data_IF_537431459266
#
_entry.id   IF_537431459266
#
_cell.length_a   1.000
_cell.length_b   1.000
_cell.length_c   1.000
_cell.angle_alpha   90.00
_cell.angle_beta   90.00
_cell.angle_gamma   90.00
#
_symmetry.space_group_name_H-M   'P 1'
#
loop_
_entity.id
_entity.type
_entity.pdbx_description
1 polymer ?
#
# COMPACT_ATOMS: atom_id res chain seq x y z
N UNK A 1 13.52 -2.67 -19.01
CA UNK A 1 12.81 -2.43 -17.77
C UNK A 1 11.34 -2.73 -17.62
N UNK A 2 10.97 -3.20 -16.99
CA UNK A 2 9.95 -3.98 -17.29
C UNK A 2 8.89 -3.21 -16.70
N UNK A 3 8.11 -3.30 -17.85
CA UNK A 3 6.36 -2.66 -17.98
C UNK A 3 5.85 -3.20 -17.00
N UNK A 4 5.60 -2.48 -15.73
CA UNK A 4 4.11 -2.84 -14.89
C UNK A 4 3.30 -2.54 -15.91
N UNK A 5 2.08 -3.30 -15.80
CA UNK A 5 1.29 -3.15 -16.80
C UNK A 5 0.50 -2.44 -17.23
N UNK A 6 0.62 -1.04 -16.64
CA UNK A 6 0.04 0.16 -16.90
C UNK A 6 0.66 1.65 -17.01
N UNK A 7 2.17 1.61 -16.56
CA UNK A 7 3.13 2.86 -16.95
C UNK A 7 3.93 3.21 -15.43
N UNK A 8 2.68 3.10 -14.31
CA UNK A 8 2.78 3.69 -13.30
C UNK A 8 3.58 2.90 -12.71
N UNK A 9 4.90 3.88 -11.81
CA UNK A 9 5.85 2.58 -11.10
C UNK A 9 5.18 2.24 -9.74
N UNK A 10 6.28 0.72 -9.66
CA UNK A 10 5.40 0.57 -8.00
C UNK A 10 6.00 1.43 -6.87
N UNK A 11 6.72 1.63 -7.03
CA UNK A 11 7.08 2.94 -5.72
C UNK A 11 6.52 4.19 -5.49
N UNK A 12 6.12 4.56 -6.95
CA UNK A 12 4.64 5.63 -6.95
C UNK A 12 3.40 4.63 -5.43
N UNK A 13 2.87 3.56 -6.30
CA UNK A 13 1.86 2.87 -5.55
C UNK A 13 2.22 2.81 -4.01
N UNK A 14 3.60 2.58 -3.82
CA UNK A 14 4.21 1.69 -2.31
C UNK A 14 3.91 3.19 -1.47
N UNK A 15 4.12 4.75 -2.04
CA UNK A 15 3.92 6.08 -1.34
C UNK A 15 2.50 6.26 -1.40
N UNK A 16 2.12 5.97 -1.89
CA UNK A 16 0.12 6.11 -1.62
C UNK A 16 0.02 5.27 -0.94
N UNK A 17 0.36 4.58 -0.56
CA UNK A 17 0.08 3.06 0.85
C UNK A 17 0.35 3.73 2.13
N UNK A 18 1.52 4.52 1.91
CA UNK A 18 1.94 4.81 3.35
C UNK A 18 1.25 6.50 3.26
N UNK A 19 1.27 7.44 2.24
CA UNK A 19 0.47 8.29 2.41
C UNK A 19 -1.16 8.41 3.14
N UNK A 20 -1.77 7.07 3.21
CA UNK A 20 -2.89 6.61 3.71
C UNK A 20 -2.67 6.82 5.10
N UNK A 21 -1.51 6.92 6.06
CA UNK A 21 -1.45 6.84 7.77
C UNK A 21 -0.94 8.37 7.52
N UNK A 22 -1.58 8.70 8.89
CA UNK A 22 -1.42 9.84 9.43
C UNK A 22 -1.14 10.21 11.16
N UNK A 23 -0.80 11.20 12.00
CA UNK A 23 -0.32 10.96 13.42
C UNK A 23 -2.17 10.56 14.12
N UNK A 24 -3.04 10.66 13.69
CA UNK A 24 -4.32 10.30 14.11
C UNK A 24 -4.79 9.05 14.03
N UNK A 25 -4.15 8.43 12.46
CA UNK A 25 -4.85 7.51 11.89
C UNK A 25 -3.73 6.29 11.78
N UNK A 26 -3.40 5.72 12.44
CA UNK A 26 -2.21 4.68 12.57
C UNK A 26 -2.43 3.25 12.55
N UNK A 27 -3.65 2.81 12.31
CA UNK A 27 -4.43 1.60 12.44
C UNK A 27 -5.61 1.76 11.26
N UNK A 28 -5.44 1.05 9.83
CA UNK A 28 -6.37 1.44 9.14
C UNK A 28 -6.71 -0.19 8.30
N UNK A 29 -7.74 -0.49 7.95
CA UNK A 29 -8.42 -1.56 7.56
C UNK A 29 -7.53 -1.50 5.86
N UNK A 30 -7.23 -3.01 5.41
CA UNK A 30 -6.57 -3.20 4.23
C UNK A 30 -7.68 -2.56 2.99
N UNK A 31 -8.52 -2.65 2.97
CA UNK A 31 -9.75 -2.40 2.28
C UNK A 31 -9.78 -0.73 2.17
N UNK A 32 -9.89 0.18 3.25
CA UNK A 32 -9.58 1.43 3.09
C UNK A 32 -8.11 1.80 2.76
N UNK A 33 -7.16 1.36 3.12
CA UNK A 33 -5.63 1.54 2.26
C UNK A 33 -6.19 1.44 0.39
N UNK A 34 -6.85 0.17 0.20
CA UNK A 34 -6.80 0.13 -1.52
C UNK A 34 -7.23 0.95 -1.86
N UNK A 35 -8.76 1.54 -1.08
CA UNK A 35 -9.52 2.91 -1.89
C UNK A 35 -9.04 4.04 -1.72
N UNK A 36 -8.49 4.26 -0.79
CA UNK A 36 -7.50 5.50 -0.80
C UNK A 36 -6.26 5.76 -1.36
N UNK A 37 -5.74 4.35 -1.50
CA UNK A 37 -4.22 4.81 -2.47
C UNK A 37 -4.76 3.91 -3.82
N UNK A 38 -6.00 4.48 -4.27
CA UNK A 38 -6.84 4.25 -6.00
C UNK A 38 -6.09 3.04 -6.52
N UNK A 39 -6.11 1.66 -5.27
CA UNK A 39 -5.33 0.47 -5.87
C UNK A 39 -6.00 -0.53 -5.94
N UNK A 40 -6.59 -1.77 -7.03
CA UNK A 40 -7.23 -3.03 -6.72
C UNK A 40 -6.73 -3.85 -5.38
N UNK A 41 -7.67 -4.27 -4.71
CA UNK A 41 -7.78 -4.47 -3.06
C UNK A 41 -6.20 -5.52 -3.19
N UNK A 42 -6.55 -6.85 -4.56
CA UNK A 42 -5.04 -7.90 -4.92
C UNK A 42 -3.53 -6.66 -4.95
N UNK A 43 -4.36 -5.53 -5.81
CA UNK A 43 -2.90 -4.95 -5.68
C UNK A 43 -2.02 -4.22 -4.36
N UNK A 44 -3.37 -3.73 -3.46
CA UNK A 44 -3.06 -3.49 -2.33
C UNK A 44 -2.15 -4.60 -1.32
N UNK A 45 -3.14 -5.37 -1.23
CA UNK A 45 -2.49 -6.71 -0.05
C UNK A 45 -1.21 -7.09 -0.93
N UNK A 46 -1.21 -7.25 -1.50
CA UNK A 46 0.35 -7.76 -2.02
C UNK A 46 1.87 -6.88 -1.93
N UNK A 47 1.26 -5.70 -2.00
CA UNK A 47 2.33 -4.31 -1.46
C UNK A 47 2.38 -4.27 -0.41
N UNK A 48 1.12 -4.25 0.63
CA UNK A 48 1.16 -4.17 1.86
C UNK A 48 2.26 -5.69 2.86
N UNK A 49 2.22 -6.67 2.24
CA UNK A 49 2.73 -7.51 2.59
C UNK A 49 4.21 -7.65 2.19
N UNK A 50 4.50 -6.79 0.86
CA UNK A 50 5.97 -6.48 1.06
C UNK A 50 6.50 -5.71 2.20
N UNK A 51 5.54 -4.24 2.06
CA UNK A 51 6.24 -3.12 2.85
C UNK A 51 6.19 -3.80 4.51
N UNK A 52 4.99 -4.94 5.40
CA UNK A 52 5.20 -5.57 6.43
C UNK A 52 6.74 -6.61 5.97
N UNK A 53 7.00 -7.27 5.15
CA UNK A 53 8.42 -8.22 5.43
C UNK A 53 10.00 -7.11 5.12
N UNK A 54 9.55 -5.82 4.56
CA UNK A 54 10.75 -4.69 4.73
C UNK A 54 10.71 -4.26 6.27
N UNK A 55 9.32 -4.01 7.16
CA UNK A 55 9.45 -3.42 8.24
C UNK A 55 8.63 -1.97 8.28
N UNK A 56 7.83 -2.05 6.97
CA UNK A 56 7.92 -0.33 7.12
C UNK A 56 6.19 -0.14 7.38
N UNK A 57 5.58 -1.03 7.53
CA UNK A 57 4.20 -1.22 8.27
C UNK A 57 4.09 -2.61 9.41
N UNK A 58 3.24 -2.75 10.07
CA UNK A 58 2.68 -3.60 10.51
C UNK A 58 1.28 -4.10 10.77
N UNK A 59 1.06 -5.56 10.88
CA UNK A 59 -0.37 -5.74 11.21
C UNK A 59 -0.75 -5.54 12.45
N UNK A 60 -1.57 -4.85 13.05
CA UNK A 60 -2.39 -5.13 14.41
C UNK A 60 -3.50 -6.31 14.28
N UNK A 61 -3.15 -6.89 15.81
CA UNK A 61 -3.80 -8.27 16.02
C UNK A 61 -5.34 -7.63 15.78
#
# INVERSE_FOLDING_TARGET
MARSSAGESVLTRAVRILEVFDPDNVAIPLGVIAEQADLPLSTASRLVDELVAHGLLRRDE
#
